data_IF_483307134831
#
_entry.id   IF_483307134831
#
_cell.length_a   1.000
_cell.length_b   1.000
_cell.length_c   1.000
_cell.angle_alpha   90.00
_cell.angle_beta   90.00
_cell.angle_gamma   90.00
#
_symmetry.space_group_name_H-M   'P 1'
#
loop_
_entity.id
_entity.type
_entity.pdbx_description
1 polymer ?
#
# COMPACT_ATOMS: atom_id res chain seq x y z
N UNK A 1 42.45 -3.09 -3.26
CA UNK A 1 43.84 -3.50 -2.26
C UNK A 1 44.13 -2.47 -1.08
N UNK A 2 44.42 -3.02 -0.16
CA UNK A 2 44.55 -2.04 0.79
C UNK A 2 46.13 -1.02 1.06
N UNK A 3 45.81 0.29 0.17
CA UNK A 3 46.87 1.22 0.58
C UNK A 3 47.73 1.24 1.56
N UNK A 4 49.04 1.78 1.74
CA UNK A 4 49.71 2.07 2.61
C UNK A 4 49.37 3.35 3.59
N UNK A 5 48.44 4.40 3.01
CA UNK A 5 47.87 5.24 3.29
C UNK A 5 46.79 4.69 4.29
N UNK A 6 46.20 3.54 3.50
CA UNK A 6 44.91 3.24 4.45
C UNK A 6 45.14 2.52 5.80
N UNK A 7 46.29 1.89 5.54
CA UNK A 7 47.10 1.36 7.39
C UNK A 7 47.35 2.34 7.89
N UNK A 8 47.97 3.90 7.97
CA UNK A 8 48.25 4.62 8.35
C UNK A 8 46.76 5.42 9.00
N UNK A 9 46.05 5.45 8.41
CA UNK A 9 44.81 5.91 8.78
C UNK A 9 44.51 4.85 9.68
N UNK A 10 44.16 3.88 9.64
CA UNK A 10 43.57 3.03 10.21
C UNK A 10 44.50 2.98 11.85
N UNK A 11 45.93 2.40 11.74
CA UNK A 11 46.63 2.63 13.32
C UNK A 11 46.46 4.04 13.96
N UNK A 12 46.29 5.49 13.16
CA UNK A 12 45.87 6.48 13.84
C UNK A 12 44.41 6.51 14.81
N UNK A 13 43.54 5.81 14.21
CA UNK A 13 42.20 5.37 14.85
C UNK A 13 42.21 4.42 15.80
N UNK A 14 43.31 4.03 15.80
CA UNK A 14 43.53 2.66 16.94
C UNK A 14 43.20 1.54 16.77
N UNK A 15 43.22 1.30 15.57
CA UNK A 15 42.64 -0.51 15.17
C UNK A 15 43.83 -1.30 15.01
N UNK A 16 45.08 -0.42 14.48
CA UNK A 16 46.60 -1.11 14.43
C UNK A 16 47.47 -0.62 14.92
N UNK A 17 47.98 -1.30 15.79
CA UNK A 17 49.35 -1.29 16.55
C UNK A 17 50.54 -0.82 15.67
N UNK A 18 52.01 -0.21 15.92
CA UNK A 18 53.08 0.04 15.46
C UNK A 18 53.94 -0.59 16.15
N UNK A 19 55.01 -1.25 15.44
CA UNK A 19 56.14 -1.91 15.67
C UNK A 19 57.03 -1.11 15.80
N UNK A 20 57.42 0.07 14.88
CA UNK A 20 58.35 0.89 15.04
C UNK A 20 57.83 1.98 14.29
N UNK A 21 58.67 3.39 13.58
CA UNK A 21 58.67 4.03 12.52
C UNK A 21 58.50 3.53 11.02
N UNK A 22 57.38 3.47 10.59
CA UNK A 22 56.89 2.84 9.23
C UNK A 22 57.03 1.88 9.72
N UNK A 23 57.17 0.78 10.71
CA UNK A 23 56.95 -0.83 10.96
C UNK A 23 55.61 -1.18 11.46
N UNK A 24 55.21 -2.07 11.05
CA UNK A 24 53.48 -2.76 11.32
C UNK A 24 53.73 -4.22 11.33
N UNK A 25 53.34 -4.94 12.22
CA UNK A 25 53.31 -6.44 12.88
C UNK A 25 51.99 -6.60 11.36
N UNK A 26 51.98 -7.96 10.30
CA UNK A 26 51.40 -8.30 9.69
C UNK A 26 50.41 -8.95 9.85
N UNK A 27 50.16 -9.72 11.19
CA UNK A 27 49.29 -9.92 12.06
C UNK A 27 48.50 -8.72 12.60
N UNK A 28 48.91 -7.64 13.19
CA UNK A 28 47.54 -6.64 13.62
C UNK A 28 47.37 -5.93 13.06
N UNK A 29 48.15 -5.68 11.73
CA UNK A 29 47.37 -5.07 10.07
C UNK A 29 46.09 -5.95 9.79
N UNK A 30 46.34 -7.06 9.60
CA UNK A 30 45.25 -8.12 9.06
C UNK A 30 44.29 -8.45 10.06
N UNK A 31 44.52 -8.31 11.26
CA UNK A 31 43.52 -8.46 12.40
C UNK A 31 42.79 -7.10 12.67
N UNK A 32 43.57 -6.34 12.62
CA UNK A 32 42.75 -4.63 12.76
C UNK A 32 42.36 -4.51 11.46
N UNK A 33 42.19 -4.69 10.52
CA UNK A 33 41.22 -4.15 9.24
C UNK A 33 40.20 -5.29 9.20
N UNK A 34 40.48 -6.53 10.03
CA UNK A 34 38.70 -7.45 9.47
C UNK A 34 38.07 -6.94 10.75
N UNK A 35 38.76 -6.43 12.04
CA UNK A 35 37.98 -5.91 12.73
C UNK A 35 37.08 -4.80 12.45
N UNK A 36 37.69 -3.74 11.93
CA UNK A 36 37.65 -2.37 11.15
C UNK A 36 35.81 -2.62 10.30
N UNK A 37 36.25 -4.13 9.41
CA UNK A 37 35.61 -4.34 8.45
C UNK A 37 33.98 -4.70 9.22
N UNK A 38 34.43 -5.47 9.98
CA UNK A 38 32.96 -5.96 10.60
C UNK A 38 31.99 -5.13 11.31
N UNK A 39 33.11 -4.27 12.13
CA UNK A 39 32.21 -3.34 12.68
C UNK A 39 31.53 -1.93 12.25
N UNK A 40 32.16 -1.69 10.56
CA UNK A 40 31.49 -1.00 9.91
C UNK A 40 30.14 -1.84 9.37
N UNK A 41 30.26 -2.77 8.90
CA UNK A 41 29.18 -3.75 8.01
C UNK A 41 28.06 -3.61 9.38
N UNK A 42 28.62 -3.90 10.74
CA UNK A 42 27.55 -3.85 11.84
C UNK A 42 26.72 -2.75 12.17
N UNK A 43 27.47 -1.73 11.86
CA UNK A 43 26.88 -0.37 11.75
C UNK A 43 26.20 -0.34 11.16
N UNK A 44 26.10 -0.22 9.85
CA UNK A 44 25.61 -0.44 8.33
C UNK A 44 24.60 -1.19 8.09
N UNK A 45 24.35 -2.33 9.02
CA UNK A 45 23.23 -2.93 9.12
C UNK A 45 22.27 -2.41 9.95
N UNK A 46 22.80 -1.89 11.23
CA UNK A 46 21.52 -1.17 12.34
C UNK A 46 21.49 -0.06 11.84
N UNK A 47 21.78 0.82 10.89
CA UNK A 47 21.65 1.71 10.28
C UNK A 47 20.36 1.29 9.60
N UNK A 48 20.62 0.55 8.84
CA UNK A 48 19.57 0.36 7.71
C UNK A 48 18.30 -0.31 8.28
N UNK A 49 18.74 -1.08 9.37
CA UNK A 49 17.21 -1.95 10.17
C UNK A 49 16.84 -0.69 10.84
N UNK A 50 17.18 0.21 11.15
CA UNK A 50 16.90 1.63 11.97
C UNK A 50 15.84 2.49 11.15
N UNK A 51 16.28 2.92 9.49
CA UNK A 51 15.82 3.21 8.94
C UNK A 51 14.52 2.97 8.41
N UNK A 52 14.37 1.12 8.28
CA UNK A 52 13.19 1.11 7.63
C UNK A 52 12.25 0.79 8.93
N UNK A 53 12.55 0.88 9.97
CA UNK A 53 11.33 1.37 11.24
C UNK A 53 11.18 1.97 11.12
N UNK A 54 12.11 3.51 11.23
CA UNK A 54 11.57 4.86 10.74
C UNK A 54 10.64 4.75 9.79
N UNK A 55 11.11 4.31 8.87
CA UNK A 55 10.26 4.82 7.27
C UNK A 55 8.80 3.79 7.48
N UNK A 56 8.39 2.47 8.26
CA UNK A 56 7.25 2.21 8.53
C UNK A 56 6.31 2.60 9.73
N UNK A 57 7.15 3.49 10.82
CA UNK A 57 6.23 4.45 11.87
C UNK A 57 5.57 5.50 10.53
N UNK A 58 6.50 6.27 9.81
CA UNK A 58 6.45 7.59 9.29
C UNK A 58 5.08 6.89 8.29
N UNK A 59 4.74 5.81 7.68
CA UNK A 59 4.06 5.81 6.82
C UNK A 59 2.81 5.11 7.73
N UNK A 60 2.55 5.06 8.73
CA UNK A 60 1.91 4.51 10.00
C UNK A 60 1.14 5.82 10.17
N UNK A 61 1.80 6.73 10.56
CA UNK A 61 1.27 7.91 11.50
C UNK A 61 0.92 8.72 9.80
N UNK A 62 1.18 8.94 8.88
CA UNK A 62 0.74 9.73 7.76
C UNK A 62 -0.82 8.82 7.49
N UNK A 63 -1.20 7.76 7.50
CA UNK A 63 -2.14 6.94 6.88
C UNK A 63 -3.35 6.36 8.05
N UNK A 64 -2.43 6.85 9.35
CA UNK A 64 -3.66 6.99 11.04
C UNK A 64 -3.86 9.21 11.03
N UNK A 65 -2.92 10.10 10.31
CA UNK A 65 -3.34 11.45 9.70
C UNK A 65 -4.62 11.75 8.95
N UNK A 66 -4.58 10.90 8.05
CA UNK A 66 -5.14 11.16 6.84
C UNK A 66 -6.86 10.15 6.92
N UNK A 67 -6.80 9.07 7.97
CA UNK A 67 -8.45 8.48 8.52
C UNK A 67 -8.71 9.74 9.12
N UNK A 68 -7.89 10.39 10.20
CA UNK A 68 -8.42 11.35 10.89
C UNK A 68 -8.94 12.49 10.23
N UNK A 69 -8.23 13.18 9.15
CA UNK A 69 -8.95 13.80 8.41
C UNK A 69 -9.98 13.37 7.34
N UNK A 70 -10.41 12.35 7.73
CA UNK A 70 -11.86 11.42 6.78
C UNK A 70 -11.40 11.91 5.49
N UNK A 71 -9.83 11.25 5.13
CA UNK A 71 -9.45 11.40 3.27
C UNK A 71 -9.54 10.07 3.32
N UNK A 72 -9.67 9.16 4.01
CA UNK A 72 -9.70 7.47 3.76
C UNK A 72 -10.98 7.14 4.82
N UNK A 73 -11.26 6.18 3.66
CA UNK A 73 -12.17 5.53 4.66
C UNK A 73 -12.13 3.84 4.25
N UNK A 74 -12.29 3.09 5.11
CA UNK A 74 -12.11 1.72 5.13
C UNK A 74 -12.85 0.71 3.76
N UNK A 75 -12.34 0.24 3.08
CA UNK A 75 -12.86 -0.65 1.91
C UNK A 75 -13.95 -1.65 2.52
N UNK A 76 -13.77 -1.83 3.37
CA UNK A 76 -14.66 -3.21 4.22
C UNK A 76 -16.40 -2.07 4.17
N UNK A 77 -15.96 -1.00 5.13
CA UNK A 77 -17.27 -0.04 5.38
C UNK A 77 -17.80 0.63 4.01
N UNK A 78 -17.21 0.73 3.26
CA UNK A 78 -17.63 1.51 1.74
C UNK A 78 -18.16 0.43 1.40
N UNK A 79 -18.05 -0.83 0.86
CA UNK A 79 -18.83 -2.14 0.24
C UNK A 79 -19.81 -2.34 0.96
N UNK A 80 -19.75 -2.57 2.49
CA UNK A 80 -20.59 -2.15 3.15
C UNK A 80 -21.91 -1.65 2.95
N UNK A 81 -21.68 -0.56 2.91
CA UNK A 81 -22.68 0.57 2.54
C UNK A 81 -23.13 1.04 1.27
N UNK A 82 -22.19 0.18 0.23
CA UNK A 82 -22.69 0.11 -1.22
C UNK A 82 -23.71 -0.99 -1.19
N UNK A 83 -23.47 -1.84 -0.36
CA UNK A 83 -24.13 -3.04 -0.24
C UNK A 83 -25.70 -2.88 -0.11
N UNK A 84 -25.53 -2.09 1.43
CA UNK A 84 -27.02 -1.89 1.85
C UNK A 84 -27.92 -0.55 0.84
N UNK A 85 -27.03 0.41 0.31
CA UNK A 85 -27.56 1.34 -0.81
C UNK A 85 -28.68 0.59 -1.59
N UNK A 86 -27.59 -0.45 -2.47
CA UNK A 86 -28.23 -1.24 -3.43
C UNK A 86 -29.28 -2.11 -3.35
N UNK A 87 -29.07 -2.43 -2.26
CA UNK A 87 -30.11 -3.72 -1.59
C UNK A 87 -31.46 -3.25 -1.33
N UNK A 88 -31.06 -1.47 -0.85
CA UNK A 88 -32.65 -1.07 -0.59
C UNK A 88 -33.63 -0.26 -2.11
N UNK A 89 -32.58 -0.10 -3.09
CA UNK A 89 -33.10 0.40 -3.87
C UNK A 89 -33.48 -1.11 -5.06
N UNK A 90 -33.23 -2.62 -4.91
CA UNK A 90 -33.71 -3.35 -5.32
C UNK A 90 -34.91 -3.77 -4.50
N UNK A 91 -35.16 -3.61 -3.21
CA UNK A 91 -36.38 -4.27 -2.16
C UNK A 91 -37.46 -2.54 -2.80
N UNK A 92 -37.53 -1.63 -3.05
CA UNK A 92 -38.38 -0.91 -3.43
C UNK A 92 -38.74 -1.26 -5.06
N UNK A 93 -37.61 -1.23 -5.90
CA UNK A 93 -37.93 -1.67 -7.27
C UNK A 93 -38.92 -3.16 -7.30
N UNK A 94 -38.87 -3.68 -5.95
CA UNK A 94 -39.41 -5.34 -6.17
C UNK A 94 -40.88 -4.93 -6.20
N UNK A 95 -41.26 -3.94 -5.70
CA UNK A 95 -42.77 -3.69 -5.35
C UNK A 95 -43.40 -3.10 -6.39
N UNK A 96 -42.75 -2.31 -7.23
CA UNK A 96 -43.19 -1.75 -8.06
C UNK A 96 -43.92 -1.91 -8.94
N UNK A 97 -43.77 -3.10 -10.12
CA UNK A 97 -45.05 -4.27 -10.82
C UNK A 97 -46.27 -3.88 -10.03
N UNK A 98 -46.59 -4.99 -8.82
CA UNK A 98 -47.86 -4.62 -8.54
C UNK A 98 -48.33 -3.30 -8.40
N UNK A 99 -47.78 -2.45 -8.03
CA UNK A 99 -48.05 -0.54 -7.50
C UNK A 99 -49.31 -0.39 -9.27
N UNK A 100 -47.78 -0.79 -9.77
CA UNK A 100 -48.09 0.21 -11.09
C UNK A 100 -49.44 -0.67 -12.18
N UNK A 101 -49.81 -1.75 -12.48
CA UNK A 101 -51.01 -2.78 -12.48
C UNK A 101 -51.22 -3.75 -11.90
N UNK A 102 -52.57 -4.11 -12.37
CA UNK A 102 -52.69 -5.78 -11.85
C UNK A 102 -53.15 -6.56 -12.69
N UNK A 103 -52.67 -6.31 -14.73
CA UNK A 103 -52.19 -7.06 -15.37
C UNK A 103 -51.09 -8.10 -14.87
N UNK A 104 -51.54 -9.57 -15.02
CA UNK A 104 -50.47 -10.35 -14.46
C UNK A 104 -49.24 -10.04 -16.05
N UNK A 105 -49.52 -10.21 -16.84
CA UNK A 105 -48.78 -10.24 -17.94
C UNK A 105 -48.00 -8.83 -17.86
N UNK A 106 -48.49 -7.79 -17.91
CA UNK A 106 -47.74 -6.34 -17.73
C UNK A 106 -46.75 -6.21 -16.51
N UNK A 107 -47.27 -6.83 -15.18
CA UNK A 107 -46.35 -7.07 -14.02
C UNK A 107 -45.02 -8.16 -14.38
N UNK A 108 -45.57 -9.17 -15.01
CA UNK A 108 -43.75 -9.95 -15.95
C UNK A 108 -43.25 -9.26 -16.39
N UNK A 109 -43.86 -8.49 -17.30
CA UNK A 109 -42.44 -7.20 -18.50
C UNK A 109 -42.20 -6.55 -17.37
N UNK A 110 -42.53 -5.86 -16.79
CA UNK A 110 -42.06 -4.48 -15.50
C UNK A 110 -40.86 -5.26 -14.90
N UNK A 111 -41.42 -6.60 -14.22
CA UNK A 111 -40.42 -7.26 -13.40
C UNK A 111 -39.20 -7.92 -14.30
N UNK A 112 -38.74 -8.40 -15.45
CA UNK A 112 -37.95 -8.88 -16.19
C UNK A 112 -37.10 -7.33 -16.60
N UNK A 113 -38.46 -6.61 -17.17
CA UNK A 113 -37.28 -4.74 -17.73
C UNK A 113 -36.14 -4.33 -16.34
N UNK A 114 -37.36 -4.45 -15.34
CA UNK A 114 -36.21 -4.22 -13.88
C UNK A 114 -34.99 -5.57 -13.46
N UNK A 115 -35.63 -6.28 -13.81
CA UNK A 115 -33.68 -7.12 -13.13
C UNK A 115 -33.12 -7.21 -14.60
N UNK A 116 -33.17 -6.73 -15.95
CA UNK A 116 -32.55 -7.09 -17.19
C UNK A 116 -31.44 -5.36 -16.46
N UNK A 117 -32.16 -4.65 -15.93
CA UNK A 117 -31.40 -3.00 -16.14
C UNK A 117 -30.32 -3.51 -14.46
N UNK A 118 -31.24 -4.14 -13.29
CA UNK A 118 -30.31 -4.47 -12.22
C UNK A 118 -28.71 -5.25 -12.96
N UNK A 119 -29.10 -6.34 -13.66
CA UNK A 119 -27.60 -6.96 -13.84
C UNK A 119 -27.14 -6.17 -15.10
N UNK A 120 -27.15 -5.31 -15.88
CA UNK A 120 -26.35 -4.05 -16.13
C UNK A 120 -25.41 -3.54 -15.44
N UNK A 121 -26.34 -3.17 -14.25
CA UNK A 121 -25.79 -2.47 -12.97
C UNK A 121 -24.47 -3.33 -12.65
N UNK A 122 -25.13 -4.31 -12.43
CA UNK A 122 -23.98 -5.25 -11.07
C UNK A 122 -22.97 -5.90 -11.89
N UNK A 123 -23.06 -5.78 -13.60
CA UNK A 123 -22.51 -6.41 -14.55
C UNK A 123 -21.01 -4.80 -14.50
N UNK A 124 -21.83 -4.06 -15.19
CA UNK A 124 -20.87 -2.70 -14.42
C UNK A 124 -20.25 -2.17 -12.91
N UNK A 125 -20.87 -3.02 -12.18
CA UNK A 125 -19.68 -2.53 -10.72
C UNK A 125 -18.89 -3.46 -10.17
N UNK A 126 -18.81 -4.87 -11.15
CA UNK A 126 -18.08 -5.62 -10.86
C UNK A 126 -16.80 -5.49 -11.34
N UNK A 127 -17.10 -4.85 -12.53
CA UNK A 127 -15.77 -4.43 -13.16
C UNK A 127 -15.39 -3.28 -13.41
N UNK A 128 -16.19 -2.46 -12.65
CA UNK A 128 -15.25 -1.27 -11.71
C UNK A 128 -14.58 -1.20 -10.26
N UNK A 129 -15.49 -2.43 -9.59
CA UNK A 129 -14.97 -2.62 -8.20
C UNK A 129 -13.33 -3.36 -8.83
N UNK A 130 -13.28 -4.21 -9.73
CA UNK A 130 -11.44 -4.59 -10.28
C UNK A 130 -10.82 -4.16 -10.45
N UNK A 131 -10.98 -2.17 -11.27
CA UNK A 131 -10.17 -1.03 -11.16
C UNK A 131 -9.50 -0.52 -9.91
N UNK A 132 -10.67 -0.58 -8.61
CA UNK A 132 -10.59 -0.05 -7.17
C UNK A 132 -9.51 -0.34 -6.41
N UNK A 133 -9.91 -2.40 -6.44
CA UNK A 133 -8.84 -3.33 -5.86
C UNK A 133 -7.29 -3.19 -6.76
N UNK A 134 -7.01 -2.86 -7.74
CA UNK A 134 -5.69 -2.85 -8.31
C UNK A 134 -5.01 -1.47 -8.26
N UNK A 135 -5.93 -0.70 -7.25
CA UNK A 135 -5.30 0.99 -7.16
C UNK A 135 -4.91 1.90 -8.06
N UNK A 136 -5.52 1.48 -8.91
CA UNK A 136 -5.64 2.47 -10.34
C UNK A 136 -6.49 3.93 -9.81
N UNK A 137 -5.51 4.83 -9.97
CA UNK A 137 -6.87 6.45 -9.36
C UNK A 137 -7.25 6.87 -10.73
N UNK A 138 -8.05 6.32 -11.27
CA UNK A 138 -9.20 6.44 -12.30
C UNK A 138 -10.21 7.25 -11.84
N UNK A 139 -10.01 8.90 -11.87
CA UNK A 139 -11.04 9.74 -11.64
C UNK A 139 -12.30 8.87 -12.73
N UNK A 140 -13.82 8.71 -12.65
CA UNK A 140 -14.64 8.01 -13.32
C UNK A 140 -14.78 9.15 -14.05
N UNK A 141 -15.08 8.61 -15.48
CA UNK A 141 -15.89 9.37 -15.89
C UNK A 141 -17.34 10.14 -15.77
N UNK A 142 -17.66 11.28 -15.04
CA UNK A 142 -18.82 12.04 -15.40
C UNK A 142 -19.62 11.44 -16.24
N UNK A 143 -20.56 10.21 -15.97
CA UNK A 143 -21.71 10.11 -16.83
C UNK A 143 -22.08 11.47 -17.98
N UNK A 144 -22.14 11.21 -19.47
CA UNK A 144 -22.58 12.55 -19.48
C UNK A 144 -24.39 12.48 -19.62
N UNK A 145 -24.69 13.97 -18.63
CA UNK A 145 -26.22 13.88 -18.31
C UNK A 145 -26.95 13.27 -19.41
N UNK A 146 -28.28 12.24 -19.95
CA UNK A 146 -28.88 12.02 -20.87
C UNK A 146 -29.65 13.04 -20.63
N UNK A 147 -29.94 14.27 -21.11
CA UNK A 147 -30.82 14.88 -22.02
C UNK A 147 -31.84 14.26 -22.67
#
# INVERSE_FOLDING_TARGET
>A
MISAERVRQLAKEGWIEKAGKDQFYLVDVVQGYIRFRNDSERRATKSASASRVSDARAREVELRIAERERRLVELSEMIALSDQLVGMFRAELSGLPARVTRDLQIRRTIETAINDILDRIADAAVSRAGMVAEGSDTKPPIAPNAA
#
